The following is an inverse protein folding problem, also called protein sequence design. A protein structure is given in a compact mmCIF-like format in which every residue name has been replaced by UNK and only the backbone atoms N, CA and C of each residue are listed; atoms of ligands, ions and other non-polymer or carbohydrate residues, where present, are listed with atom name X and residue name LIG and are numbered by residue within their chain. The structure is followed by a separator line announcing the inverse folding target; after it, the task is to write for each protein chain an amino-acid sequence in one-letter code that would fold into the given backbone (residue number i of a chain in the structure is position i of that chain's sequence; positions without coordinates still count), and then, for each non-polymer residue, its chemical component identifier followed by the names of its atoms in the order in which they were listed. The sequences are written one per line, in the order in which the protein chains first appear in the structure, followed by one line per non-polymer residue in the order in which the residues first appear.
data_IF_044177812299
#
_entry.id   IF_044177812299
#
_cell.length_a   1.000
_cell.length_b   1.000
_cell.length_c   1.000
_cell.angle_alpha   90.00
_cell.angle_beta   90.00
_cell.angle_gamma   90.00
#
_symmetry.space_group_name_H-M   'P 1'
#
loop_
_entity.id
_entity.type
_entity.pdbx_description
1 polymer ?
#
# COMPACT_ATOMS: atom_id res chain seq x y z
N UNK A 1 -1.03 -17.36 11.91
CA UNK A 1 -0.05 -17.62 10.47
C UNK A 1 -1.65 -17.21 9.16
N UNK A 2 -2.27 -17.19 9.62
CA UNK A 2 -3.60 -16.92 8.38
C UNK A 2 -3.24 -15.10 7.88
N UNK A 3 -2.92 -14.46 9.18
CA UNK A 3 -3.46 -12.96 8.91
C UNK A 3 -1.81 -12.49 7.92
N UNK A 4 -0.73 -12.81 8.26
CA UNK A 4 0.47 -12.62 7.35
C UNK A 4 0.31 -13.15 5.76
N UNK A 5 -0.51 -14.46 5.59
CA UNK A 5 -0.64 -14.91 4.33
C UNK A 5 -1.62 -14.08 3.37
N UNK A 6 -2.39 -13.25 4.24
CA UNK A 6 -3.35 -12.43 4.18
C UNK A 6 -2.89 -10.87 3.38
N UNK A 7 -1.98 -10.86 4.44
CA UNK A 7 -1.26 -9.64 3.81
C UNK A 7 0.14 -9.45 2.75
N UNK A 8 0.67 -10.72 2.80
CA UNK A 8 1.48 -10.95 1.30
C UNK A 8 0.09 -10.96 0.37
N UNK A 9 -0.93 -11.66 0.30
CA UNK A 9 -1.19 -11.71 -1.15
C UNK A 9 -1.95 -10.30 -0.98
N UNK A 10 -2.64 -9.50 -0.08
CA UNK A 10 -3.23 -7.94 -0.47
C UNK A 10 -1.73 -7.62 -1.59
N UNK A 11 -0.56 -7.11 -0.67
CA UNK A 11 0.68 -6.82 -1.50
C UNK A 11 0.86 -7.48 -2.60
N UNK A 12 1.34 -8.60 -3.08
CA UNK A 12 1.22 -8.88 -4.24
C UNK A 12 0.65 -8.64 -5.53
N UNK A 13 -1.00 -8.54 -4.69
CA UNK A 13 -2.35 -8.10 -5.76
C UNK A 13 -2.20 -6.69 -6.01
N UNK A 14 -1.63 -5.89 -5.15
CA UNK A 14 -1.24 -4.50 -5.92
C UNK A 14 -0.34 -4.03 -7.00
N UNK A 15 0.65 -5.23 -6.33
CA UNK A 15 1.77 -5.20 -7.42
C UNK A 15 1.29 -5.76 -8.94
N UNK A 16 0.07 -6.51 -9.25
CA UNK A 16 -0.50 -7.19 -10.52
C UNK A 16 -1.67 -6.25 -10.68
N UNK A 17 -2.12 -5.25 -10.27
CA UNK A 17 -3.50 -4.14 -10.44
C UNK A 17 -2.88 -2.96 -11.42
N UNK A 18 -2.50 -3.54 -12.56
CA UNK A 18 -2.09 -2.53 -13.66
C UNK A 18 -2.79 -0.91 -13.88
N UNK A 19 -2.08 -0.14 -13.28
CA UNK A 19 -2.54 1.30 -13.15
C UNK A 19 -3.99 1.59 -13.52
N UNK A 20 -4.70 1.01 -14.29
CA UNK A 20 -6.02 1.67 -14.87
C UNK A 20 -7.06 1.46 -13.57
N UNK A 21 -6.99 0.33 -12.54
CA UNK A 21 -8.11 0.68 -11.85
C UNK A 21 -7.96 0.68 -10.08
N UNK A 22 -6.37 1.14 -9.79
CA UNK A 22 -5.58 1.05 -8.79
C UNK A 22 -6.89 2.03 -7.71
N UNK A 23 -7.24 3.04 -8.16
CA UNK A 23 -8.22 3.92 -7.43
C UNK A 23 -9.32 3.82 -6.92
N UNK A 24 -10.17 2.59 -7.53
CA UNK A 24 -10.96 1.93 -7.60
C UNK A 24 -11.31 0.93 -6.30
N UNK A 25 -9.95 0.31 -6.29
CA UNK A 25 -9.66 -0.48 -5.90
C UNK A 25 -9.50 0.23 -4.08
N UNK A 26 -8.61 0.80 -3.96
CA UNK A 26 -7.72 1.34 -2.92
C UNK A 26 -9.20 2.42 -2.38
N UNK A 27 -10.20 2.61 -2.95
CA UNK A 27 -11.13 3.15 -2.75
C UNK A 27 -12.67 2.40 -1.72
N UNK A 28 -12.59 1.55 -2.69
CA UNK A 28 -13.47 0.22 -2.08
C UNK A 28 -12.89 -0.74 -1.13
N UNK A 29 -11.37 -0.93 -0.94
CA UNK A 29 -11.14 -1.81 0.30
C UNK A 29 -10.42 -0.84 0.80
N UNK A 30 -10.42 0.49 0.75
CA UNK A 30 -9.63 1.47 1.80
C UNK A 30 -9.85 1.19 3.50
N UNK A 31 -10.88 0.68 4.14
CA UNK A 31 -11.14 0.41 5.17
C UNK A 31 -10.65 -0.48 5.92
N UNK A 32 -10.40 -1.67 5.12
CA UNK A 32 -8.91 -2.59 5.29
C UNK A 32 -8.03 -2.44 4.84
N UNK A 33 -7.54 -1.71 4.36
CA UNK A 33 -5.63 -1.18 3.90
C UNK A 33 -5.26 -0.99 5.21
N UNK A 34 -3.55 -1.75 6.05
CA UNK A 34 -2.71 -1.46 6.32
C UNK A 34 -2.68 0.05 6.32
N UNK A 35 -2.29 0.79 7.18
CA UNK A 35 -1.28 2.38 7.32
C UNK A 35 0.25 1.58 7.83
N UNK A 36 1.23 1.03 6.46
CA UNK A 36 2.14 0.90 6.98
C UNK A 36 3.39 1.71 7.78
N UNK A 37 3.09 3.01 7.71
CA UNK A 37 3.22 3.72 8.77
C UNK A 37 4.00 3.60 10.19
N UNK A 38 2.61 2.16 10.60
CA UNK A 38 2.72 2.25 11.68
C UNK A 38 3.90 0.57 12.27
N UNK A 39 4.05 0.24 10.86
CA UNK A 39 5.29 -1.08 10.85
C UNK A 39 6.26 -0.88 10.13
N UNK A 40 6.56 0.10 9.55
CA UNK A 40 8.22 0.68 8.88
C UNK A 40 7.84 1.82 9.44
N UNK A 41 9.82 1.70 9.66
CA UNK A 41 10.42 2.50 9.86
C UNK A 41 10.60 3.83 8.86
N UNK A 42 11.22 5.35 9.04
CA UNK A 42 10.64 6.28 7.92
C UNK A 42 11.85 5.86 7.43
N UNK A 43 13.47 4.77 7.80
CA UNK A 43 14.56 4.77 7.12
C UNK A 43 14.26 3.66 5.71
N UNK A 44 13.62 2.80 6.26
CA UNK A 44 12.82 1.73 5.09
C UNK A 44 11.87 2.80 4.44
N UNK A 45 11.29 3.47 4.57
CA UNK A 45 10.07 4.47 3.41
C UNK A 45 10.81 5.30 2.59
N UNK A 46 12.37 5.86 2.84
CA UNK A 46 12.83 6.92 2.12
C UNK A 46 13.66 6.27 1.54
N UNK A 47 14.17 4.91 1.18
CA UNK A 47 14.29 4.38 0.03
C UNK A 47 13.79 4.34 -1.22
N UNK A 48 12.53 5.04 -0.71
CA UNK A 48 11.84 4.79 -2.54
C UNK A 48 11.70 6.11 -2.79
N UNK A 49 11.17 6.26 -3.93
CA UNK A 49 11.02 7.60 -4.94
C UNK A 49 9.99 7.96 -3.82
N UNK A 50 10.13 9.17 -3.51
CA UNK A 50 9.04 10.04 -2.36
C UNK A 50 7.97 10.74 -3.44
N UNK A 51 7.93 10.70 -4.55
CA UNK A 51 7.04 11.07 -5.95
C UNK A 51 6.39 9.97 -6.03
N UNK A 52 6.66 8.57 -6.04
CA UNK A 52 5.55 7.12 -6.32
C UNK A 52 4.94 7.08 -5.15
N UNK A 53 5.88 7.43 -3.89
CA UNK A 53 4.99 7.18 -2.78
C UNK A 53 3.97 7.74 -2.25
N UNK A 54 4.06 9.40 -2.77
CA UNK A 54 3.37 10.11 -2.60
C UNK A 54 1.91 9.61 -3.27
N UNK A 55 2.37 9.92 -4.84
CA UNK A 55 1.08 9.64 -5.76
C UNK A 55 0.39 8.17 -5.78
N UNK A 56 1.23 7.44 -5.74
CA UNK A 56 0.60 6.26 -6.19
C UNK A 56 0.03 5.09 -4.84
N UNK A 57 1.53 5.13 -3.61
CA UNK A 57 0.62 4.46 -2.65
C UNK A 57 0.22 4.95 -1.14
N UNK A 58 -0.04 6.45 -1.78
CA UNK A 58 -0.49 7.46 -0.05
C UNK A 58 -2.18 7.25 -0.47
N UNK A 59 -2.94 7.10 0.09
CA UNK A 59 -4.37 7.22 0.55
C UNK A 59 -5.26 7.67 1.82
N UNK A 60 -5.70 8.62 2.19
CA UNK A 60 -6.34 9.37 3.08
C UNK A 60 -5.00 9.68 4.44
N UNK A 61 -3.71 10.27 4.16
CA UNK A 61 -2.85 10.07 5.22
C UNK A 61 -1.89 8.64 5.67
N UNK A 62 -2.79 7.63 4.78
CA UNK A 62 -2.13 6.43 4.91
C UNK A 62 -1.28 5.90 3.78
N UNK A 63 0.07 5.22 4.45
CA UNK A 63 1.11 4.65 3.45
C UNK A 63 0.29 3.11 2.92
N UNK A 64 -0.51 2.90 2.30
CA UNK A 64 -1.01 1.61 1.84
C UNK A 64 -0.51 0.37 0.64
N UNK A 65 0.92 1.35 0.47
CA UNK A 65 2.03 0.42 -0.22
C UNK A 65 3.47 1.05 -0.45
N UNK A 66 4.37 0.06 -1.02
CA UNK A 66 5.82 0.67 -1.21
C UNK A 66 6.09 0.03 -2.84
#
# INVERSE_FOLDING_TARGET
MYALENSLNITIQLNFIQYDNINKYITDFSPYLLDLNQYLDSDHIEMFDPDIIRDLCSYNDKLIGL
#
